data_IF_410744216212
#
_entry.id   IF_410744216212
#
_cell.length_a   1.000
_cell.length_b   1.000
_cell.length_c   1.000
_cell.angle_alpha   90.00
_cell.angle_beta   90.00
_cell.angle_gamma   90.00
#
_symmetry.space_group_name_H-M   'P 1'
#
loop_
_entity.id
_entity.type
_entity.pdbx_description
1 polymer ?
#
# COMPACT_ATOMS: atom_id res chain seq x y z
N UNK A 1 15.36 -3.20 -8.84
CA UNK A 1 14.08 -3.82 -7.20
C UNK A 1 13.65 -5.14 -8.13
N UNK A 2 13.77 -6.43 -7.81
CA UNK A 2 13.29 -7.59 -8.08
C UNK A 2 12.02 -7.25 -8.14
N UNK A 3 11.20 -8.91 -8.37
CA UNK A 3 10.01 -8.94 -8.37
C UNK A 3 9.35 -9.22 -7.01
N UNK A 4 9.80 -9.95 -6.59
CA UNK A 4 10.16 -10.81 -4.94
C UNK A 4 10.19 -9.63 -4.11
N UNK A 5 11.25 -8.89 -4.03
CA UNK A 5 10.91 -7.70 -3.33
C UNK A 5 10.21 -6.86 -3.41
N UNK A 6 9.37 -6.54 -4.60
CA UNK A 6 8.47 -5.58 -4.69
C UNK A 6 7.39 -6.33 -4.00
N UNK A 7 7.12 -7.73 -4.19
CA UNK A 7 6.00 -8.20 -4.03
C UNK A 7 5.96 -8.54 -2.04
N UNK A 8 7.03 -8.55 -1.36
CA UNK A 8 7.40 -8.25 -0.03
C UNK A 8 7.16 -6.68 0.53
N UNK A 9 7.57 -5.63 -0.24
CA UNK A 9 7.57 -4.52 0.07
C UNK A 9 5.69 -4.04 0.15
N UNK A 10 5.03 -4.80 -0.91
CA UNK A 10 3.66 -4.75 -1.11
C UNK A 10 2.99 -5.62 -0.03
N UNK A 11 3.40 -6.74 0.16
CA UNK A 11 2.63 -7.46 1.62
C UNK A 11 3.10 -6.61 2.72
N UNK A 12 3.97 -6.01 3.69
CA UNK A 12 4.20 -4.73 4.24
C UNK A 12 3.41 -3.74 4.31
N UNK A 13 3.19 -3.14 2.79
CA UNK A 13 2.49 -1.87 2.61
C UNK A 13 0.63 -2.65 3.34
N UNK A 14 0.18 -3.54 2.78
CA UNK A 14 -0.99 -3.84 2.71
C UNK A 14 -1.28 -4.47 4.34
N UNK A 15 -0.30 -4.75 5.43
CA UNK A 15 -0.65 -4.77 6.36
C UNK A 15 -0.45 -3.51 7.16
N UNK A 16 0.41 -2.37 6.89
CA UNK A 16 0.67 -1.30 7.56
C UNK A 16 -0.97 -0.46 7.28
N UNK A 17 -1.25 -0.66 6.02
CA UNK A 17 -2.50 0.03 5.68
C UNK A 17 -3.72 -0.36 6.91
N UNK A 18 -4.10 -1.87 6.89
CA UNK A 18 -5.01 -2.10 7.59
C UNK A 18 -4.56 -1.85 9.14
N UNK A 19 -3.34 -2.07 9.75
CA UNK A 19 -3.18 -1.67 10.81
C UNK A 19 -3.83 -0.43 11.38
N UNK A 20 -3.30 1.13 10.20
CA UNK A 20 -3.87 2.08 10.16
C UNK A 20 -5.20 2.74 9.97
N UNK A 21 -6.16 1.32 9.24
CA UNK A 21 -7.51 1.41 9.40
C UNK A 21 -8.07 1.08 10.88
N UNK A 22 -7.77 0.23 11.58
CA UNK A 22 -7.86 -0.39 12.32
C UNK A 22 -7.65 0.59 13.43
N UNK A 23 -6.82 1.41 13.72
CA UNK A 23 -6.29 2.07 14.50
C UNK A 23 -7.27 3.54 14.65
N UNK A 24 -7.75 3.75 13.21
CA UNK A 24 -8.80 4.47 13.15
C UNK A 24 -10.15 4.14 13.51
N UNK A 25 -10.67 3.30 13.15
CA UNK A 25 -12.06 2.72 13.54
C UNK A 25 -11.98 2.43 15.08
N UNK A 26 -10.90 2.27 15.92
CA UNK A 26 -10.71 2.12 17.10
C UNK A 26 -10.88 3.72 18.05
N UNK A 27 -10.17 4.62 17.25
CA UNK A 27 -10.20 5.89 17.54
C UNK A 27 -12.03 6.58 17.60
N UNK A 28 -12.59 5.89 16.22
CA UNK A 28 -13.83 6.97 16.34
C UNK A 28 -14.83 5.96 16.84
N UNK A 29 -14.48 4.75 17.21
CA UNK A 29 -15.49 4.04 18.27
C UNK A 29 -15.25 4.85 19.81
N UNK A 30 -14.31 5.18 19.95
CA UNK A 30 -14.37 6.27 21.63
C UNK A 30 -15.27 7.71 21.01
N UNK A 31 -15.92 7.19 22.33
CA UNK A 31 -16.67 8.94 22.85
C UNK A 31 -15.58 9.67 23.55
N UNK A 32 -15.07 10.84 23.19
CA UNK A 32 -14.45 11.88 23.43
C UNK A 32 -15.04 12.96 24.09
N UNK A 33 -16.28 12.75 23.93
CA UNK A 33 -17.18 14.03 24.72
C UNK A 33 -17.33 14.20 26.06
N UNK A 34 -16.83 13.65 27.03
CA UNK A 34 -16.76 13.84 28.13
C UNK A 34 -14.72 14.58 28.49
N UNK A 35 -14.35 14.37 28.23
CA UNK A 35 -12.92 14.75 27.95
C UNK A 35 -12.51 16.20 27.32
N UNK A 36 -11.54 16.86 27.83
CA UNK A 36 -11.06 18.07 27.63
C UNK A 36 -11.36 18.86 26.27
N UNK A 37 -11.32 19.90 26.24
CA UNK A 37 -11.41 20.00 24.66
C UNK A 37 -10.01 19.87 24.08
N UNK A 38 -9.04 20.18 24.47
CA UNK A 38 -7.85 19.93 23.46
C UNK A 38 -7.09 18.82 23.61
N UNK A 39 -8.47 17.70 24.09
CA UNK A 39 -8.16 15.91 24.17
C UNK A 39 -8.69 15.79 23.06
N UNK A 40 -10.23 16.23 22.71
CA UNK A 40 -10.62 15.80 21.67
C UNK A 40 -10.63 16.31 20.10
N UNK A 41 -9.83 17.76 20.25
CA UNK A 41 -9.01 18.37 19.04
C UNK A 41 -7.64 17.70 18.71
N UNK A 42 -7.20 17.18 19.52
CA UNK A 42 -5.86 16.32 19.50
C UNK A 42 -6.60 15.18 19.12
N UNK A 43 -7.80 14.31 19.16
CA UNK A 43 -8.37 12.61 18.36
C UNK A 43 -8.66 13.22 17.33
N UNK A 44 -9.48 14.29 16.71
CA UNK A 44 -10.03 14.85 15.59
C UNK A 44 -8.35 15.15 14.78
N UNK A 45 -7.14 15.78 14.96
CA UNK A 45 -6.26 15.69 14.60
C UNK A 45 -5.15 14.46 14.32
N UNK A 46 -5.77 13.43 14.84
CA UNK A 46 -4.81 12.11 14.85
C UNK A 46 -5.65 11.65 13.92
N UNK A 47 -7.22 11.33 13.77
CA UNK A 47 -8.05 11.22 13.25
C UNK A 47 -7.67 11.02 11.26
N UNK A 48 -7.32 12.72 11.20
CA UNK A 48 -6.98 13.66 10.05
C UNK A 48 -5.39 12.97 9.32
N UNK A 49 -5.21 12.87 10.33
CA UNK A 49 -3.50 12.06 10.13
C UNK A 49 -3.11 10.83 9.56
N UNK A 50 -4.39 9.87 10.33
CA UNK A 50 -4.37 8.42 9.88
C UNK A 50 -5.24 8.37 8.52
N UNK A 51 -5.77 8.48 8.14
CA UNK A 51 -6.58 9.10 7.18
C UNK A 51 -5.88 9.59 6.13
N UNK A 52 -4.95 10.95 6.03
CA UNK A 52 -3.64 10.83 5.10
C UNK A 52 -2.23 9.88 5.14
N UNK A 53 -2.67 9.61 6.12
CA UNK A 53 -1.29 8.08 5.95
C UNK A 53 -1.85 6.55 5.52
N UNK A 54 -3.25 6.57 5.47
CA UNK A 54 -3.62 5.85 4.18
C UNK A 54 -4.23 6.12 3.22
N UNK A 55 -4.18 7.16 2.73
CA UNK A 55 -4.09 7.68 1.41
C UNK A 55 -2.72 7.04 0.93
N UNK A 56 -1.75 7.75 1.53
CA UNK A 56 -0.39 7.30 0.48
C UNK A 56 0.03 5.84 1.00
N UNK A 57 -0.45 5.39 2.02
CA UNK A 57 -0.07 3.33 1.84
C UNK A 57 -0.79 3.01 0.62
N UNK A 58 -2.14 3.45 0.24
CA UNK A 58 -3.21 2.86 -0.70
C UNK A 58 -2.33 3.15 -2.08
N UNK A 59 -1.55 4.56 -2.17
CA UNK A 59 -1.10 4.86 -3.68
C UNK A 59 0.47 4.25 -4.08
N UNK A 60 1.01 4.08 -2.62
CA UNK A 60 2.24 3.14 -2.51
C UNK A 60 2.33 1.24 -3.06
N UNK A 61 0.95 1.02 -2.48
CA UNK A 61 0.19 -0.22 -3.01
C UNK A 61 -0.10 -0.57 -4.13
N UNK A 62 -0.79 0.59 -5.08
CA UNK A 62 -1.10 0.85 -6.15
C UNK A 62 0.28 0.94 -6.98
N UNK A 63 1.32 1.78 -6.82
CA UNK A 63 2.72 1.57 -7.48
C UNK A 63 3.23 0.50 -7.86
N UNK A 64 3.31 -0.31 -6.28
CA UNK A 64 3.83 -1.91 -6.43
C UNK A 64 2.98 -2.94 -7.11
N UNK A 65 1.42 -3.02 -7.54
CA UNK A 65 0.86 -3.55 -8.37
C UNK A 65 1.49 -3.00 -9.67
N UNK A 66 1.05 -1.63 -10.34
CA UNK A 66 1.76 -1.03 -10.97
C UNK A 66 3.29 -1.77 -11.63
N UNK A 67 4.10 -1.94 -10.81
CA UNK A 67 5.58 -2.22 -11.08
C UNK A 67 5.53 -3.98 -11.23
N UNK A 68 4.86 -4.45 -10.79
CA UNK A 68 4.42 -6.02 -10.59
C UNK A 68 3.86 -6.20 -12.04
N UNK A 69 3.62 -5.40 -12.41
CA UNK A 69 2.04 -5.58 -13.66
C UNK A 69 3.61 -5.62 -14.93
N UNK A 70 3.86 -4.62 -14.81
CA UNK A 70 5.36 -3.83 -15.60
C UNK A 70 6.39 -5.09 -15.59
N UNK A 71 6.89 -5.74 -14.70
CA UNK A 71 8.02 -6.77 -14.83
C UNK A 71 7.06 -8.26 -15.48
N UNK A 72 6.01 -8.51 -15.05
CA UNK A 72 5.04 -9.84 -15.93
C UNK A 72 5.50 -9.45 -17.55
N UNK A 73 4.92 -8.38 -18.00
CA UNK A 73 5.17 -7.98 -19.18
C UNK A 73 6.08 -8.04 -19.48
N UNK A 74 7.31 -7.62 -19.35
CA UNK A 74 8.93 -7.46 -19.51
C UNK A 74 9.32 -8.73 -19.88
N UNK A 75 9.42 -9.35 -18.96
CA UNK A 75 9.61 -11.07 -18.80
C UNK A 75 8.59 -11.95 -19.95
N UNK A 76 7.25 -11.50 -20.31
CA UNK A 76 7.13 -12.19 -21.48
C UNK A 76 7.27 -11.92 -22.77
N UNK A 77 7.65 -10.30 -22.95
CA UNK A 77 8.58 -10.47 -23.95
C UNK A 77 9.37 -10.71 -24.10
N UNK A 78 10.47 -10.77 -23.22
CA UNK A 78 11.76 -11.19 -23.67
C UNK A 78 11.40 -13.05 -23.79
N UNK A 79 10.97 -13.86 -23.24
CA UNK A 79 10.60 -14.68 -23.35
C UNK A 79 9.95 -15.22 -25.14
N UNK A 80 8.90 -14.38 -25.52
CA UNK A 80 9.00 -14.32 -27.16
C UNK A 80 10.02 -13.81 -27.82
N UNK A 81 11.02 -13.48 -27.69
CA UNK A 81 12.13 -13.20 -28.40
C UNK A 81 13.16 -14.61 -28.41
N UNK A 82 12.87 -14.66 -27.09
CA UNK A 82 14.27 -16.21 -27.61
C UNK A 82 13.69 -17.04 -27.89
N UNK A 83 12.27 -17.64 -27.78
CA UNK A 83 11.72 -18.84 -28.29
C UNK A 83 11.84 -18.35 -30.35
N UNK A 84 11.52 -16.94 -30.61
CA UNK A 84 11.98 -16.78 -31.60
C UNK A 84 13.09 -17.09 -32.42
N UNK A 85 13.80 -16.50 -31.64
CA UNK A 85 15.43 -17.04 -32.25
C UNK A 85 16.23 -18.71 -31.72
N UNK A 86 15.27 -19.02 -31.22
CA UNK A 86 15.68 -20.46 -31.08
C UNK A 86 14.98 -21.66 -32.51
N UNK A 87 13.91 -20.73 -33.22
CA UNK A 87 13.19 -21.20 -34.24
C UNK A 87 13.98 -20.75 -35.28
N UNK A 88 15.09 -19.87 -35.04
CA UNK A 88 15.28 -19.36 -36.66
C UNK A 88 17.05 -19.66 -36.54
N UNK A 89 17.48 -20.66 -35.55
CA UNK A 89 19.25 -21.07 -35.81
C UNK A 89 18.65 -22.96 -35.89
#
# INVERSE_FOLDING_TARGET
MSEILTHEIKSDLENIYKLTGDLLNMISMKDFSSEKSEIQEMMEMIKFRLADIGGILQKDIFNCDYLLMKMRTLESRRNEVTMINAHMN
#
